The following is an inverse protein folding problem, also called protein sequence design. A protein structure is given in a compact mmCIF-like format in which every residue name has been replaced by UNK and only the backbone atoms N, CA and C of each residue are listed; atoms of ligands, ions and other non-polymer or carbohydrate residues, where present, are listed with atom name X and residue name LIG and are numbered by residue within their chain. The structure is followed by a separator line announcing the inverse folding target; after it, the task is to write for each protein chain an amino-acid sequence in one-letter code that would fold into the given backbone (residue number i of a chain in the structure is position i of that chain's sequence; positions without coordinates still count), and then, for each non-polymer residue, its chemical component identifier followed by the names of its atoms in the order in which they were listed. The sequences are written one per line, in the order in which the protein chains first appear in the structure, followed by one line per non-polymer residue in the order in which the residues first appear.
data_IF_939462726189
#
_entry.id   IF_939462726189
#
_cell.length_a   1.000
_cell.length_b   1.000
_cell.length_c   1.000
_cell.angle_alpha   90.00
_cell.angle_beta   90.00
_cell.angle_gamma   90.00
#
_symmetry.space_group_name_H-M   'P 1'
#
loop_
_entity.id
_entity.type
_entity.pdbx_description
1 polymer ?
#
# COMPACT_ATOMS: atom_id res chain seq x y z
N UNK A 1 -3.24 -14.30 -22.38
CA UNK A 1 -4.29 -13.16 -21.29
C UNK A 1 -2.88 -12.36 -20.43
N UNK A 2 -3.08 -10.76 -20.78
CA UNK A 2 -2.24 -10.53 -19.64
C UNK A 2 -3.29 -9.26 -18.71
N UNK A 3 -3.07 -10.32 -17.78
CA UNK A 3 -4.10 -9.81 -16.09
C UNK A 3 -4.21 -7.93 -15.97
N UNK A 4 -5.31 -7.37 -16.64
CA UNK A 4 -5.22 -6.37 -16.67
C UNK A 4 -4.95 -5.43 -15.06
N UNK A 5 -4.66 -5.97 -14.52
CA UNK A 5 -4.92 -6.05 -12.61
C UNK A 5 -3.94 -6.91 -11.94
N UNK A 6 -2.97 -7.08 -12.58
CA UNK A 6 -1.09 -7.84 -11.86
C UNK A 6 -0.83 -6.81 -10.98
N UNK A 7 -0.55 -5.97 -11.50
CA UNK A 7 0.33 -4.75 -10.69
C UNK A 7 -0.70 -4.64 -9.04
N UNK A 8 -1.76 -4.36 -9.52
CA UNK A 8 -2.39 -3.55 -8.20
C UNK A 8 -2.92 -5.24 -7.52
N UNK A 9 -3.52 -6.28 -7.90
CA UNK A 9 -3.31 -7.28 -7.15
C UNK A 9 -2.15 -7.41 -6.11
N UNK A 10 -0.68 -7.46 -6.96
CA UNK A 10 0.29 -7.97 -6.13
C UNK A 10 0.63 -6.44 -5.35
N UNK A 11 0.08 -5.40 -4.87
CA UNK A 11 0.68 -4.62 -4.26
C UNK A 11 -0.60 -4.25 -2.92
N UNK A 12 -1.32 -4.76 -3.46
CA UNK A 12 -2.68 -4.80 -2.15
C UNK A 12 -2.28 -6.21 -1.72
N UNK A 13 -1.92 -7.26 -2.44
CA UNK A 13 -1.37 -8.47 -1.52
C UNK A 13 -0.42 -8.63 -0.34
N UNK A 14 0.89 -7.45 -1.09
CA UNK A 14 1.63 -6.94 -0.16
C UNK A 14 1.53 -6.35 0.80
N UNK A 15 0.40 -4.96 0.67
CA UNK A 15 0.26 -4.51 1.66
C UNK A 15 -0.73 -5.21 2.85
N UNK A 16 -1.58 -6.18 2.41
CA UNK A 16 -2.12 -6.93 3.28
C UNK A 16 -1.35 -8.23 3.85
N UNK A 17 -0.37 -8.75 3.65
CA UNK A 17 0.59 -9.58 3.95
C UNK A 17 1.70 -8.66 4.89
N UNK A 18 1.98 -7.66 4.97
CA UNK A 18 2.32 -6.62 5.71
C UNK A 18 1.58 -6.24 6.85
N UNK A 19 0.37 -6.08 6.79
CA UNK A 19 -1.00 -6.01 8.06
C UNK A 19 -0.59 -7.07 8.54
N UNK A 20 -0.63 -8.26 8.25
CA UNK A 20 -1.18 -9.22 8.77
C UNK A 20 0.76 -9.62 9.64
N UNK A 21 1.47 -9.33 9.20
CA UNK A 21 3.18 -9.60 9.65
C UNK A 21 3.01 -8.79 11.10
N UNK A 22 2.29 -7.72 10.86
CA UNK A 22 2.51 -6.25 11.99
C UNK A 22 1.50 -6.75 13.12
N UNK A 23 0.27 -7.37 12.72
CA UNK A 23 -0.90 -8.08 13.40
C UNK A 23 -0.40 -8.77 14.43
N UNK A 24 0.73 -9.87 13.73
CA UNK A 24 1.26 -10.95 14.34
C UNK A 24 2.31 -10.66 15.27
N UNK A 25 2.56 -9.58 15.26
CA UNK A 25 3.81 -9.16 17.13
C UNK A 25 5.13 -9.44 16.49
N UNK A 26 5.01 -9.46 15.05
CA UNK A 26 6.51 -9.67 14.39
C UNK A 26 7.05 -8.43 14.53
N UNK A 27 6.70 -7.40 14.80
CA UNK A 27 6.79 -5.84 14.48
C UNK A 27 6.80 -5.24 15.75
N UNK A 28 7.24 -5.43 16.91
CA UNK A 28 8.00 -4.61 18.15
C UNK A 28 7.38 -3.48 18.04
N UNK A 29 7.84 -2.86 16.90
CA UNK A 29 8.32 -1.31 17.28
C UNK A 29 7.35 -0.69 15.95
N UNK A 30 6.82 -1.47 15.44
CA UNK A 30 5.69 -0.80 13.96
C UNK A 30 6.71 -0.35 13.07
N UNK A 31 7.89 -0.61 13.04
CA UNK A 31 9.23 -0.05 12.15
C UNK A 31 9.11 -0.47 10.37
N UNK A 32 8.43 -1.83 10.63
CA UNK A 32 7.96 -2.23 8.94
C UNK A 32 6.81 -1.80 8.71
N UNK A 33 5.63 -1.54 9.25
CA UNK A 33 4.67 -0.72 8.96
C UNK A 33 4.44 0.46 8.59
N UNK A 34 5.54 1.00 9.56
CA UNK A 34 5.83 2.60 8.90
C UNK A 34 6.37 2.92 8.20
N UNK A 35 7.99 2.55 7.87
CA UNK A 35 8.60 2.55 6.81
C UNK A 35 7.97 1.75 5.21
N UNK A 36 7.27 1.03 5.40
CA UNK A 36 6.08 0.79 3.67
C UNK A 36 5.02 1.44 3.65
N UNK A 37 4.60 2.42 4.58
CA UNK A 37 3.34 3.19 4.83
C UNK A 37 3.36 4.24 4.29
N UNK A 38 3.23 4.71 2.88
CA UNK A 38 3.43 6.27 2.53
C UNK A 38 2.46 7.51 3.36
N UNK A 39 1.10 6.59 3.81
CA UNK A 39 0.24 7.42 4.46
C UNK A 39 0.70 8.01 6.08
N UNK A 40 1.52 7.07 6.48
CA UNK A 40 2.18 6.98 8.04
C UNK A 40 3.24 7.77 8.27
N UNK A 41 4.03 7.87 7.32
CA UNK A 41 5.02 9.21 6.65
C UNK A 41 4.26 10.87 7.06
N UNK A 42 3.13 10.71 6.42
CA UNK A 42 2.66 12.24 6.71
C UNK A 42 1.56 12.43 8.07
N UNK A 43 0.96 11.26 8.04
CA UNK A 43 0.48 11.11 9.76
C UNK A 43 1.47 11.56 10.83
N UNK A 44 2.63 10.86 10.83
CA UNK A 44 3.21 11.40 12.10
C UNK A 44 4.06 12.65 11.77
N UNK A 45 3.99 13.94 11.26
CA UNK A 45 4.31 14.56 10.63
C UNK A 45 3.00 15.68 11.98
N UNK A 46 2.05 14.95 12.11
CA UNK A 46 0.97 15.73 12.88
C UNK A 46 0.09 14.84 14.17
N UNK A 47 0.71 14.06 13.79
CA UNK A 47 0.05 13.08 15.22
C UNK A 47 1.01 12.33 15.53
N UNK A 48 1.01 11.82 16.92
CA UNK A 48 1.79 11.20 17.83
C UNK A 48 1.93 9.76 17.33
N UNK A 49 2.78 8.93 17.18
CA UNK A 49 3.00 7.59 16.58
C UNK A 49 2.16 6.66 17.98
N UNK A 50 1.69 7.07 19.16
CA UNK A 50 1.75 6.29 20.06
C UNK A 50 -0.18 6.57 20.13
N UNK A 51 -0.64 7.13 19.95
CA UNK A 51 -1.95 7.82 19.89
C UNK A 51 -2.45 7.39 18.62
N UNK A 52 -2.13 6.50 17.63
CA UNK A 52 -2.50 6.15 16.14
C UNK A 52 -3.43 5.38 16.01
N UNK A 53 -4.02 5.00 15.97
CA UNK A 53 -5.10 3.66 15.88
C UNK A 53 -4.82 2.84 14.57
N UNK A 54 -4.05 1.72 15.11
CA UNK A 54 -3.65 0.56 14.32
C UNK A 54 -4.55 0.07 13.29
N UNK A 55 -5.83 0.04 13.11
CA UNK A 55 -6.99 -0.59 12.22
C UNK A 55 -6.71 1.15 11.46
N UNK A 56 -6.89 2.10 11.77
CA UNK A 56 -7.06 3.05 10.56
C UNK A 56 -5.56 3.00 9.99
N UNK A 57 -4.33 3.13 10.50
CA UNK A 57 -2.68 2.73 9.96
C UNK A 57 -3.57 1.48 8.88
N UNK A 58 -4.02 0.25 9.07
CA UNK A 58 -3.83 -0.64 8.10
C UNK A 58 -4.50 -0.16 6.95
N UNK A 59 -5.86 -0.07 7.51
CA UNK A 59 -6.68 1.00 6.29
C UNK A 59 -6.09 1.71 5.14
N UNK A 60 -5.53 2.93 5.57
CA UNK A 60 -4.88 3.71 5.11
C UNK A 60 -3.48 3.01 4.21
N UNK A 61 -3.03 2.11 4.87
CA UNK A 61 -1.87 1.17 4.04
C UNK A 61 -2.40 0.77 2.76
N UNK A 62 -3.18 0.04 3.10
CA UNK A 62 -3.81 -1.01 1.84
C UNK A 62 -4.66 0.10 0.59
N UNK A 63 -4.94 1.14 1.37
CA UNK A 63 -5.84 1.73 0.14
C UNK A 63 -4.74 2.59 -0.46
N UNK A 64 -3.36 3.29 0.02
CA UNK A 64 -2.28 3.89 -0.32
C UNK A 64 -1.76 2.97 -1.14
N UNK A 65 -1.40 1.62 -1.30
CA UNK A 65 -0.56 0.65 -2.07
C UNK A 65 -1.66 -0.06 -2.98
N UNK A 66 -3.18 -0.12 -2.90
CA UNK A 66 -4.09 -0.22 -3.64
C UNK A 66 -4.26 0.84 -4.90
N UNK A 67 -4.03 2.00 -4.49
CA UNK A 67 -4.08 3.13 -5.23
C UNK A 67 -2.80 3.35 -5.99
N UNK A 68 -1.89 3.45 -5.68
CA UNK A 68 -0.37 3.08 -6.50
C UNK A 68 -0.38 2.62 -7.41
N UNK A 69 -1.10 0.81 -6.82
CA UNK A 69 -1.36 -0.10 -7.96
C UNK A 69 -2.57 0.05 -9.02
N UNK A 70 -3.24 0.65 -8.72
CA UNK A 70 -4.49 1.24 -9.57
C UNK A 70 -3.83 1.93 -10.84
N UNK A 71 -3.30 3.17 -10.64
CA UNK A 71 -2.31 4.17 -10.68
C UNK A 71 -1.37 3.13 -11.98
N UNK A 72 -0.28 2.72 -11.29
CA UNK A 72 0.56 1.60 -11.99
C UNK A 72 -0.06 1.04 -13.65
N UNK A 73 -1.35 -0.01 -13.10
CA UNK A 73 -2.09 -0.77 -13.92
C UNK A 73 -2.63 0.40 -15.43
N UNK A 74 -2.94 1.64 -14.46
CA UNK A 74 -3.98 2.74 -15.96
C UNK A 74 -2.39 3.36 -16.66
N UNK A 75 -1.20 3.60 -15.77
CA UNK A 75 -0.29 4.16 -16.97
C UNK A 75 0.29 3.22 -17.90
N UNK A 76 0.21 1.51 -17.46
CA UNK A 76 0.64 0.65 -18.15
C UNK A 76 -0.59 0.15 -19.55
N UNK A 77 -1.77 0.53 -19.02
CA UNK A 77 -3.09 0.40 -20.58
C UNK A 77 -2.48 2.14 -21.22
N UNK A 78 -2.76 2.92 -20.92
CA UNK A 78 -2.31 3.72 -21.67
C UNK A 78 -0.82 3.67 -22.47
N UNK A 79 0.16 3.85 -21.74
CA UNK A 79 1.17 3.09 -22.83
C UNK A 79 0.96 1.76 -23.92
N UNK A 80 0.33 0.89 -23.81
CA UNK A 80 -0.24 -0.01 -24.56
C UNK A 80 -1.40 0.36 -25.71
N UNK A 81 -2.16 1.29 -25.08
CA UNK A 81 -2.84 1.90 -26.46
C UNK A 81 -2.28 2.71 -27.35
N UNK A 82 -1.08 3.35 -26.92
CA UNK A 82 0.07 4.05 -27.72
C UNK A 82 0.38 3.41 -28.57
N UNK A 83 0.79 2.54 -28.29
CA UNK A 83 1.94 1.36 -28.97
C UNK A 83 0.86 0.87 -30.25
N UNK A 84 -0.18 1.03 -29.98
CA UNK A 84 -1.35 0.24 -30.92
C UNK A 84 -1.97 1.08 -32.46
N UNK A 85 -1.40 2.04 -32.11
CA UNK A 85 -1.44 3.37 -33.12
C UNK A 85 -0.21 4.00 -33.61
#
# INVERSE_FOLDING_TARGET
MRRRYTITLLFTALSLFLCFYHYLGFDPKNMMLFSLSVPLWFLTLFVDIRAINLFFAYVLTVASWALIGYIADRMVQIRETKKAQ
#
